data_IF_318706538505
#
_entry.id   IF_318706538505
#
_cell.length_a   1.000
_cell.length_b   1.000
_cell.length_c   1.000
_cell.angle_alpha   90.00
_cell.angle_beta   90.00
_cell.angle_gamma   90.00
#
_symmetry.space_group_name_H-M   'P 1'
#
loop_
_entity.id
_entity.type
_entity.pdbx_description
1 polymer ?
#
# COMPACT_ATOMS: atom_id res chain seq x y z
N UNK A 1 11.81 7.47 7.73
CA UNK A 1 12.37 8.00 6.77
C UNK A 1 13.47 9.06 7.58
N UNK A 2 12.72 9.87 7.88
CA UNK A 2 13.82 11.03 8.77
C UNK A 2 14.77 10.42 9.56
N UNK A 3 14.78 9.08 10.54
CA UNK A 3 15.57 9.18 11.35
C UNK A 3 16.77 8.19 10.70
N UNK A 4 16.55 7.72 9.69
CA UNK A 4 17.78 6.33 9.13
C UNK A 4 18.27 6.65 8.00
N UNK A 5 17.77 7.78 7.24
CA UNK A 5 18.05 8.28 5.75
C UNK A 5 18.34 7.41 4.83
N UNK A 6 17.19 6.34 4.42
CA UNK A 6 17.67 5.45 3.48
C UNK A 6 17.92 5.23 2.07
N UNK A 7 19.04 4.82 1.60
CA UNK A 7 18.85 4.95 -0.26
C UNK A 7 18.10 4.43 -0.38
N UNK A 8 17.39 3.62 -0.34
CA UNK A 8 16.01 2.61 -1.21
C UNK A 8 15.25 2.48 0.11
N UNK A 9 13.81 2.17 -0.71
CA UNK A 9 12.59 1.80 0.51
C UNK A 9 12.18 0.65 -0.28
N UNK A 10 11.89 -0.58 0.68
CA UNK A 10 10.99 -1.90 0.24
C UNK A 10 9.39 -1.17 0.89
N UNK A 11 8.80 -1.27 0.04
CA UNK A 11 7.13 -0.61 0.33
C UNK A 11 6.56 -2.32 0.25
N UNK A 12 6.23 -2.83 1.16
CA UNK A 12 4.99 -4.28 1.46
C UNK A 12 3.64 -3.72 1.48
N UNK A 13 3.16 -3.47 0.47
CA UNK A 13 1.76 -2.94 0.49
C UNK A 13 0.58 -3.98 0.32
N UNK A 14 0.48 -4.92 1.87
CA UNK A 14 -0.53 -5.69 2.25
C UNK A 14 -1.79 -5.03 2.46
N UNK A 15 -2.75 -5.50 2.04
CA UNK A 15 -4.89 -5.05 1.93
C UNK A 15 -5.00 -5.62 3.05
N UNK A 16 -4.15 -6.88 3.71
CA UNK A 16 -5.19 -7.65 5.09
C UNK A 16 -5.56 -6.54 6.52
N UNK A 17 -4.93 -4.78 6.11
CA UNK A 17 -5.72 -4.10 6.93
C UNK A 17 -7.28 -4.13 6.78
N UNK A 18 -7.59 -4.33 5.38
CA UNK A 18 -9.15 -4.14 5.19
C UNK A 18 -10.17 -5.36 6.53
N UNK A 19 -11.43 -3.65 6.30
CA UNK A 19 -12.56 -4.45 7.34
C UNK A 19 -13.24 -5.61 6.60
N UNK A 20 -12.79 -5.95 6.29
CA UNK A 20 -13.52 -7.79 5.43
C UNK A 20 -12.25 -8.93 5.23
N UNK A 21 -11.31 -8.35 5.43
CA UNK A 21 -9.71 -9.38 5.85
C UNK A 21 -10.04 -10.48 6.90
N UNK A 22 -9.85 -11.22 6.76
CA UNK A 22 -9.75 -12.64 6.92
C UNK A 22 -8.67 -12.73 8.43
N UNK A 23 -7.61 -12.06 8.34
CA UNK A 23 -6.67 -12.07 9.15
C UNK A 23 -5.75 -11.00 9.67
N UNK A 24 -5.88 -9.77 9.51
CA UNK A 24 -5.86 -8.42 9.35
C UNK A 24 -6.60 -7.61 11.08
N UNK A 25 -7.99 -8.45 11.15
CA UNK A 25 -8.18 -7.90 12.31
C UNK A 25 -8.37 -6.18 11.90
N UNK A 26 -8.34 -5.42 11.31
CA UNK A 26 -8.41 -4.08 11.48
C UNK A 26 -9.65 -3.80 10.37
N UNK A 27 -10.14 -2.07 10.79
CA UNK A 27 -11.51 -1.65 10.01
C UNK A 27 -11.15 -0.60 9.14
N UNK A 28 -10.25 -0.77 8.42
CA UNK A 28 -9.99 0.12 7.03
C UNK A 28 -11.31 -0.28 6.13
N UNK A 29 -11.39 0.64 5.42
CA UNK A 29 -12.09 0.91 4.02
C UNK A 29 -11.18 1.08 2.86
N UNK A 30 -12.20 0.43 1.97
CA UNK A 30 -11.17 0.47 0.40
C UNK A 30 -10.56 1.78 0.54
N UNK A 31 -11.19 3.13 0.59
CA UNK A 31 -11.04 4.34 0.62
C UNK A 31 -9.89 4.62 1.39
N UNK A 32 -9.78 4.38 2.34
CA UNK A 32 -8.66 4.08 3.71
C UNK A 32 -7.50 3.41 2.69
N UNK A 33 -7.54 2.38 2.45
CA UNK A 33 -6.11 1.92 1.59
C UNK A 33 -5.99 2.81 0.43
N UNK A 34 -6.54 2.97 -0.06
CA UNK A 34 -6.43 3.95 -1.45
C UNK A 34 -5.47 5.53 -1.00
N UNK A 35 -5.97 5.86 0.11
CA UNK A 35 -5.44 7.11 0.90
C UNK A 35 -4.43 6.98 1.03
N UNK A 36 -3.85 5.49 1.94
CA UNK A 36 -2.98 5.00 2.66
C UNK A 36 -1.27 5.20 1.50
N UNK A 37 -2.31 4.48 0.08
CA UNK A 37 -0.94 4.08 -1.05
C UNK A 37 -0.22 5.34 -1.46
N UNK A 38 -1.11 6.52 -1.37
CA UNK A 38 -0.78 7.95 -2.18
C UNK A 38 0.00 8.53 -1.07
N UNK A 39 -0.29 8.55 0.37
CA UNK A 39 -0.16 8.91 1.49
C UNK A 39 1.62 8.78 1.69
N UNK A 40 1.86 7.38 1.92
CA UNK A 40 3.36 6.51 1.57
C UNK A 40 3.98 6.97 0.47
N UNK A 41 3.51 7.15 -0.51
CA UNK A 41 4.40 7.51 -1.91
C UNK A 41 4.64 8.37 -2.22
N UNK A 42 3.97 9.24 -1.84
CA UNK A 42 3.70 10.85 -1.95
C UNK A 42 5.00 11.51 -1.01
N UNK A 43 4.84 10.87 0.20
CA UNK A 43 6.05 10.80 1.46
C UNK A 43 7.29 10.65 1.07
N UNK A 44 7.21 9.07 0.77
CA UNK A 44 8.78 8.53 0.18
C UNK A 44 9.35 9.89 -1.43
N UNK A 45 8.36 9.95 -1.86
CA UNK A 45 8.53 10.91 -3.24
C UNK A 45 9.46 12.12 -3.01
N UNK A 46 8.81 13.06 -1.76
CA UNK A 46 8.58 13.96 -1.27
C UNK A 46 10.57 14.17 -0.72
N UNK A 47 11.05 13.00 -0.36
CA UNK A 47 12.31 12.58 0.40
C UNK A 47 13.36 12.40 -1.12
N UNK A 48 12.61 12.24 -1.91
CA UNK A 48 14.14 11.77 -3.31
C UNK A 48 14.41 10.58 -3.17
N UNK A 49 13.92 9.82 -2.57
CA UNK A 49 14.45 8.31 -1.96
C UNK A 49 13.57 7.26 -3.07
N UNK A 50 14.14 6.01 -4.03
CA UNK A 50 14.15 5.29 -5.15
C UNK A 50 12.84 4.40 -3.27
N UNK A 51 11.73 3.89 -4.52
CA UNK A 51 11.66 2.48 -3.95
C UNK A 51 10.35 1.51 -5.06
N UNK A 52 10.61 0.39 -4.08
CA UNK A 52 9.71 -0.83 -4.83
C UNK A 52 9.52 -0.95 -4.30
N UNK A 53 8.15 -1.28 -4.73
CA UNK A 53 6.75 -1.87 -4.10
C UNK A 53 6.10 -3.03 -4.41
N UNK A 54 6.09 -3.73 -2.94
CA UNK A 54 5.46 -5.13 -3.55
C UNK A 54 4.16 -5.44 -2.82
N UNK A 55 3.52 -6.67 -3.49
CA UNK A 55 2.40 -6.86 -3.02
C UNK A 55 2.05 -7.62 -1.47
N UNK A 56 1.72 -7.40 -1.04
CA UNK A 56 1.65 -7.90 0.50
C UNK A 56 1.24 -8.95 1.40
N UNK A 57 0.64 -9.14 2.42
CA UNK A 57 -0.98 -9.38 2.58
C UNK A 57 -2.25 -9.24 2.55
N UNK A 58 -3.04 -10.33 2.44
CA UNK A 58 -4.28 -9.88 1.79
C UNK A 58 -5.05 -11.11 1.66
N UNK A 59 -5.94 -11.56 2.12
CA UNK A 59 -6.52 -13.24 2.08
C UNK A 59 -8.12 -12.84 2.29
N UNK A 60 -8.73 -11.99 1.54
CA UNK A 60 -10.20 -12.32 1.49
C UNK A 60 -10.72 -13.05 -0.03
N UNK A 61 -11.68 -14.16 0.34
CA UNK A 61 -11.69 -15.18 -0.55
C UNK A 61 -12.25 -14.61 -1.81
N UNK A 62 -12.54 -13.22 -2.01
CA UNK A 62 -12.66 -12.68 -3.11
C UNK A 62 -11.81 -12.38 -4.50
N UNK A 63 -11.71 -13.21 -4.78
CA UNK A 63 -10.34 -12.90 -5.78
C UNK A 63 -10.09 -11.15 -6.56
N UNK A 64 -11.44 -11.04 -7.08
CA UNK A 64 -11.67 -9.95 -7.71
C UNK A 64 -11.10 -9.03 -6.93
N UNK A 65 -12.35 -8.87 -6.15
CA UNK A 65 -12.27 -7.84 -4.87
C UNK A 65 -10.52 -7.56 -4.55
N UNK A 66 -9.96 -8.88 -4.59
CA UNK A 66 -9.03 -8.45 -3.21
C UNK A 66 -7.87 -8.22 -4.42
N UNK A 67 -7.78 -8.58 -5.71
CA UNK A 67 -6.94 -8.21 -6.78
C UNK A 67 -7.39 -6.27 -7.17
N UNK A 68 -8.76 -6.23 -6.75
CA UNK A 68 -9.01 -4.26 -6.87
C UNK A 68 -7.91 -4.08 -5.84
N UNK A 69 -8.06 -4.53 -4.31
CA UNK A 69 -7.26 -3.31 -3.38
C UNK A 69 -5.93 -3.64 -4.22
N UNK A 70 -5.31 -5.04 -3.92
CA UNK A 70 -3.72 -4.74 -4.50
C UNK A 70 -3.65 -3.91 -5.63
N UNK A 71 -4.13 -3.52 -6.70
CA UNK A 71 -3.94 -2.85 -7.51
C UNK A 71 -4.06 -1.24 -7.33
N UNK A 72 -4.59 -0.53 -5.93
CA UNK A 72 -4.39 0.32 -5.38
C UNK A 72 -2.98 1.11 -5.26
N UNK A 73 -1.90 0.01 -4.83
CA UNK A 73 -0.28 0.29 -4.77
C UNK A 73 0.16 0.80 -6.49
N UNK A 74 -0.21 0.29 -7.08
CA UNK A 74 0.29 0.31 -8.52
C UNK A 74 -0.69 1.96 -9.30
N UNK A 75 -1.73 1.87 -8.78
CA UNK A 75 -2.75 3.19 -9.21
C UNK A 75 -1.88 4.42 -8.30
N UNK A 76 -1.43 4.50 -7.23
CA UNK A 76 -1.01 5.35 -6.65
C UNK A 76 0.51 5.41 -7.41
N UNK A 77 1.12 4.54 -7.62
CA UNK A 77 2.89 5.00 -7.79
C UNK A 77 2.47 4.99 -9.49
N UNK A 78 1.76 4.68 -10.72
CA UNK A 78 1.17 5.06 -11.70
C UNK A 78 1.16 7.08 -11.67
N UNK A 79 0.05 7.46 -10.77
CA UNK A 79 0.10 9.05 -10.41
C UNK A 79 1.26 9.72 -9.79
N UNK A 80 1.90 9.17 -9.03
CA UNK A 80 3.10 10.12 -8.41
C UNK A 80 4.20 10.15 -8.84
N UNK A 81 4.62 8.71 -9.59
CA UNK A 81 5.83 8.85 -10.57
C UNK A 81 5.59 8.41 -12.21
#
# INVERSE_FOLDING_TARGET
INMSQPDLIFYDAGVDVYSKDGLGYFDISFDGIKAREFLVLDMIKQHNIPVATVIGGGYDKDQKALAQRHALVFQAATKLF
#
